data_IF_281397402580
#
_entry.id   IF_281397402580
#
_cell.length_a   1.000
_cell.length_b   1.000
_cell.length_c   1.000
_cell.angle_alpha   90.00
_cell.angle_beta   90.00
_cell.angle_gamma   90.00
#
_symmetry.space_group_name_H-M   'P 1'
#
loop_
_entity.id
_entity.type
_entity.pdbx_description
1 polymer ?
#
# COMPACT_ATOMS: atom_id res chain seq x y z
N UNK A 1 -26.61 -11.28 -11.76
CA UNK A 1 -25.15 -11.64 -10.62
C UNK A 1 -24.43 -10.82 -10.53
N UNK A 2 -23.99 -11.07 -11.64
CA UNK A 2 -22.51 -10.48 -11.92
C UNK A 2 -22.70 -8.55 -11.45
N UNK A 3 -23.80 -7.87 -11.74
CA UNK A 3 -23.80 -6.47 -11.90
C UNK A 3 -24.17 -6.32 -10.58
N UNK A 4 -24.57 -7.12 -9.73
CA UNK A 4 -24.95 -7.44 -7.87
C UNK A 4 -23.12 -7.68 -7.30
N UNK A 5 -22.48 -8.28 -8.11
CA UNK A 5 -21.40 -8.29 -7.58
C UNK A 5 -20.68 -7.20 -8.08
N UNK A 6 -20.37 -6.71 -8.75
CA UNK A 6 -19.92 -5.20 -9.28
C UNK A 6 -19.92 -4.19 -8.56
N UNK A 7 -21.39 -3.80 -8.03
CA UNK A 7 -21.83 -3.20 -7.08
C UNK A 7 -21.03 -3.59 -5.67
N UNK A 8 -21.25 -4.75 -4.89
CA UNK A 8 -20.76 -5.00 -3.90
C UNK A 8 -19.25 -4.35 -4.13
N UNK A 9 -18.59 -5.51 -4.96
CA UNK A 9 -16.81 -4.72 -5.57
C UNK A 9 -16.78 -3.26 -5.05
N UNK A 10 -17.52 -2.54 -5.81
CA UNK A 10 -17.60 -1.11 -5.87
C UNK A 10 -17.88 -0.42 -4.01
N UNK A 11 -19.03 -0.88 -3.69
CA UNK A 11 -19.25 -0.42 -1.98
C UNK A 11 -18.28 -0.82 -1.67
N UNK A 12 -17.11 -2.42 -1.64
CA UNK A 12 -16.61 -2.93 -0.56
C UNK A 12 -15.21 -1.46 -0.69
N UNK A 13 -14.78 -1.67 -2.09
CA UNK A 13 -13.50 -0.53 -2.77
C UNK A 13 -13.90 0.76 -1.93
N UNK A 14 -15.08 1.81 -1.86
CA UNK A 14 -15.41 2.67 -1.25
C UNK A 14 -15.21 2.77 0.21
N UNK A 15 -16.11 1.63 0.84
CA UNK A 15 -15.60 1.76 2.22
C UNK A 15 -14.44 1.54 2.74
N UNK A 16 -13.61 0.27 2.36
CA UNK A 16 -12.66 0.20 2.43
C UNK A 16 -11.60 1.41 2.00
N UNK A 17 -11.90 1.97 1.09
CA UNK A 17 -10.85 3.82 1.00
C UNK A 17 -11.32 4.44 2.19
N UNK A 18 -12.54 4.85 2.40
CA UNK A 18 -12.85 5.37 3.58
C UNK A 18 -12.54 5.35 4.57
N UNK A 19 -12.77 4.27 5.28
CA UNK A 19 -12.49 3.25 6.71
C UNK A 19 -11.12 3.29 6.60
N UNK A 20 -10.13 3.04 5.67
CA UNK A 20 -9.01 1.92 5.48
C UNK A 20 -7.86 3.72 5.36
N UNK A 21 -8.07 4.19 4.23
CA UNK A 21 -7.32 5.23 4.13
C UNK A 21 -7.62 6.40 6.06
N UNK A 22 -8.44 6.60 5.81
CA UNK A 22 -8.98 7.16 7.33
C UNK A 22 -7.84 7.15 8.86
N UNK A 23 -7.90 5.43 8.51
CA UNK A 23 -7.59 4.84 9.73
C UNK A 23 -5.78 4.92 9.76
N UNK A 24 -5.26 4.80 7.94
CA UNK A 24 -4.08 4.77 7.85
C UNK A 24 -3.61 6.22 8.42
N UNK A 25 -4.42 7.39 8.26
CA UNK A 25 -3.73 9.01 8.14
C UNK A 25 -3.63 8.89 9.63
N UNK A 26 -5.16 8.97 10.32
CA UNK A 26 -4.93 8.88 11.80
C UNK A 26 -3.92 8.15 12.72
N UNK A 27 -3.70 7.25 12.17
CA UNK A 27 -2.87 6.23 13.13
C UNK A 27 -1.30 5.85 12.41
N UNK A 28 -1.03 6.72 11.40
CA UNK A 28 0.57 6.63 10.75
C UNK A 28 1.37 7.68 11.61
N UNK A 29 0.82 8.44 12.72
CA UNK A 29 1.89 9.17 13.52
C UNK A 29 1.57 7.98 15.21
N UNK A 30 1.27 7.88 15.05
CA UNK A 30 0.92 6.37 16.21
C UNK A 30 2.19 5.55 16.18
N UNK A 31 3.26 5.07 17.13
CA UNK A 31 4.26 4.32 16.88
C UNK A 31 4.08 2.93 17.58
N UNK A 32 2.77 3.04 17.86
CA UNK A 32 2.02 1.36 17.93
C UNK A 32 2.64 0.17 16.70
N UNK A 33 3.20 -0.67 17.21
CA UNK A 33 3.94 -1.42 16.13
C UNK A 33 2.90 -2.20 15.86
N UNK A 34 1.90 -2.92 16.27
CA UNK A 34 0.50 -4.00 15.78
C UNK A 34 -0.16 -3.48 14.75
N UNK A 35 -0.24 -1.84 14.93
CA UNK A 35 -0.91 -1.32 13.97
C UNK A 35 -0.11 -1.29 12.81
N UNK A 36 0.81 -0.68 13.06
CA UNK A 36 1.57 -0.96 11.84
C UNK A 36 1.89 -2.09 10.81
N UNK A 37 1.82 -3.10 11.71
CA UNK A 37 1.89 -4.79 11.11
C UNK A 37 0.49 -5.01 10.29
N UNK A 38 -0.49 -4.60 10.65
CA UNK A 38 -1.87 -4.94 10.25
C UNK A 38 -2.00 -3.73 9.06
N UNK A 39 -1.21 -2.89 8.91
CA UNK A 39 -1.30 -1.82 7.53
C UNK A 39 -0.62 -2.29 6.70
N UNK A 40 0.48 -2.97 6.29
CA UNK A 40 1.53 -3.87 6.06
C UNK A 40 0.99 -4.63 5.37
N UNK A 41 0.03 -5.31 6.26
CA UNK A 41 -0.41 -6.60 5.56
C UNK A 41 -1.35 -6.65 4.84
N UNK A 42 -2.41 -5.20 4.97
CA UNK A 42 -3.69 -4.85 4.24
C UNK A 42 -3.22 -4.19 3.04
N UNK A 43 -2.03 -3.13 2.87
CA UNK A 43 -1.69 -3.33 1.77
C UNK A 43 -0.61 -4.13 0.61
N UNK A 44 -0.67 -5.05 1.35
CA UNK A 44 -0.03 -6.65 0.90
C UNK A 44 -1.32 -7.02 0.25
N UNK A 45 -2.29 -7.15 0.59
CA UNK A 45 -3.90 -7.47 0.39
C UNK A 45 -3.95 -6.60 -0.79
N UNK A 46 -4.22 -5.29 -1.02
CA UNK A 46 -4.25 -4.42 -1.83
C UNK A 46 -3.59 -4.53 -3.17
N UNK A 47 -2.06 -4.78 -2.82
CA UNK A 47 -1.10 -4.84 -4.06
C UNK A 47 -1.46 -6.52 -4.57
N UNK A 48 -1.72 -7.66 -4.46
CA UNK A 48 -1.82 -8.83 -5.24
C UNK A 48 -3.25 -8.79 -5.37
N UNK A 49 -4.63 -8.24 -5.17
CA UNK A 49 -5.59 -8.45 -5.33
C UNK A 49 -6.02 -7.43 -6.01
N UNK A 50 -5.70 -6.29 -5.68
CA UNK A 50 -7.03 -5.11 -5.98
C UNK A 50 -6.03 -4.12 -6.87
N UNK A 51 -4.75 -4.45 -7.32
CA UNK A 51 -3.85 -3.43 -7.99
C UNK A 51 -4.13 -2.49 -9.20
N UNK A 52 -5.08 -3.03 -9.98
CA UNK A 52 -5.65 -2.14 -11.33
C UNK A 52 -7.02 -1.28 -10.80
N UNK A 53 -7.84 -1.78 -9.57
CA UNK A 53 -8.69 -0.96 -9.04
C UNK A 53 -8.40 0.24 -8.42
N UNK A 54 -7.09 0.17 -7.74
CA UNK A 54 -7.06 1.06 -6.62
C UNK A 54 -5.42 1.95 -6.98
N UNK A 55 -5.32 2.17 -8.09
CA UNK A 55 -4.16 2.28 -8.64
C UNK A 55 -3.70 3.62 -7.68
N UNK A 56 -4.74 4.52 -7.86
CA UNK A 56 -4.20 6.37 -7.31
C UNK A 56 -3.91 5.64 -5.77
N UNK A 57 -4.48 4.78 -4.91
CA UNK A 57 -4.73 5.00 -3.56
C UNK A 57 -3.03 3.81 -3.21
N UNK A 58 -2.39 3.00 -3.77
CA UNK A 58 -1.33 2.33 -4.18
C UNK A 58 -0.26 3.13 -4.23
N UNK A 59 -0.51 4.39 -5.15
CA UNK A 59 0.69 5.40 -5.38
C UNK A 59 0.64 6.26 -4.32
N UNK A 60 -0.13 6.53 -3.51
CA UNK A 60 0.09 7.21 -1.81
C UNK A 60 0.57 6.35 -1.05
N UNK A 61 0.32 5.01 -0.92
CA UNK A 61 0.30 4.28 0.45
C UNK A 61 1.85 4.14 0.52
N UNK A 62 2.22 3.37 -0.94
CA UNK A 62 3.64 2.89 -1.15
C UNK A 62 4.58 4.33 -0.53
N UNK A 63 5.22 5.42 -0.91
CA UNK A 63 5.99 6.39 -0.75
C UNK A 63 5.19 6.62 1.23
N UNK A 64 4.02 6.65 1.23
CA UNK A 64 3.79 6.71 3.08
C UNK A 64 4.65 5.43 4.19
N UNK A 65 4.08 4.53 3.53
CA UNK A 65 4.25 3.39 4.44
C UNK A 65 5.84 2.49 4.36
N UNK A 66 5.80 2.51 3.09
CA UNK A 66 7.40 2.13 2.64
C UNK A 66 8.62 2.98 2.74
N UNK A 67 8.93 4.13 2.12
CA UNK A 67 9.72 5.22 1.71
C UNK A 67 10.21 5.84 3.12
N UNK A 68 8.77 6.49 3.30
CA UNK A 68 9.21 7.12 4.55
C UNK A 68 9.40 6.68 5.87
N UNK A 69 9.17 4.97 6.00
CA UNK A 69 10.08 4.37 6.92
C UNK A 69 11.50 4.20 6.78
N UNK A 70 11.73 3.78 5.84
CA UNK A 70 13.04 3.60 5.09
C UNK A 70 13.88 4.80 5.40
N UNK A 71 13.44 5.84 4.63
CA UNK A 71 14.08 7.19 4.87
C UNK A 71 13.97 8.19 6.51
N UNK A 72 13.03 7.33 6.93
CA UNK A 72 13.56 8.22 8.21
C UNK A 72 14.42 7.73 9.18
N UNK A 73 15.66 9.12 8.85
CA UNK A 73 16.79 8.81 9.56
C UNK A 73 16.71 9.84 11.12
N UNK A 74 15.02 10.43 11.47
CA UNK A 74 15.24 11.14 12.69
C UNK A 74 14.42 10.16 13.18
N UNK A 75 13.74 9.43 13.28
CA UNK A 75 13.30 8.29 14.46
C UNK A 75 12.83 7.17 13.95
N UNK A 76 14.39 6.10 14.18
CA UNK A 76 14.55 5.14 13.28
C UNK A 76 14.06 3.94 14.33
N UNK A 77 12.53 3.55 14.27
CA UNK A 77 12.07 1.83 14.25
C UNK A 77 12.94 0.93 14.18
N UNK A 78 13.57 0.60 14.42
CA UNK A 78 13.86 -0.71 13.66
C UNK A 78 12.89 -2.05 13.63
N UNK A 79 12.16 -1.97 14.41
CA UNK A 79 10.94 -3.18 14.07
C UNK A 79 10.11 -3.10 13.02
N UNK A 80 10.03 -1.15 13.05
CA UNK A 80 8.78 -1.03 11.57
C UNK A 80 9.88 -1.02 10.22
N UNK A 81 11.19 -0.61 10.33
CA UNK A 81 11.97 -1.27 8.82
C UNK A 81 11.81 -2.39 9.00
N UNK A 82 12.40 -3.33 9.34
CA UNK A 82 12.41 -5.07 9.35
C UNK A 82 10.79 -5.26 8.65
N UNK A 83 9.38 -4.79 9.64
CA UNK A 83 8.28 -5.19 8.95
C UNK A 83 8.02 -4.64 7.58
N UNK A 84 8.65 -3.22 6.91
CA UNK A 84 9.03 -2.87 5.72
C UNK A 84 9.45 -3.70 4.83
N UNK A 85 10.94 -4.09 5.10
CA UNK A 85 11.71 -5.55 4.63
C UNK A 85 11.40 -6.46 4.03
N UNK A 86 10.51 -7.22 5.36
CA UNK A 86 9.73 -8.34 5.26
C UNK A 86 8.78 -8.04 4.23
N UNK A 87 7.90 -7.14 4.15
CA UNK A 87 6.88 -6.61 3.11
C UNK A 87 7.74 -6.47 1.87
N UNK A 88 8.47 -5.95 1.19
CA UNK A 88 9.44 -5.60 0.03
C UNK A 88 9.61 -7.22 -0.23
N UNK A 89 10.31 -8.22 0.84
CA UNK A 89 10.69 -9.09 0.42
C UNK A 89 9.73 -10.30 -0.34
N UNK A 90 8.52 -10.01 0.30
CA UNK A 90 6.86 -11.01 -0.17
C UNK A 90 6.69 -10.36 -1.24
N UNK A 91 7.14 -8.92 -1.48
CA UNK A 91 6.19 -8.58 -3.01
C UNK A 91 7.17 -9.16 -3.99
N UNK A 92 8.68 -9.03 -4.03
CA UNK A 92 9.60 -10.21 -4.96
C UNK A 92 9.13 -11.29 -5.31
N UNK A 93 8.67 -11.74 -4.73
CA UNK A 93 8.09 -12.67 -5.06
C UNK A 93 7.37 -13.25 -5.70
N UNK A 94 7.17 -12.33 -5.81
CA UNK A 94 5.76 -11.83 -7.70
C UNK A 94 6.45 -11.06 -8.63
N UNK A 95 7.34 -11.93 -9.58
CA UNK A 95 7.95 -10.79 -10.40
C UNK A 95 7.22 -10.30 -11.07
N UNK A 96 5.69 -10.33 -11.90
CA UNK A 96 4.91 -10.02 -12.57
C UNK A 96 4.48 -8.72 -11.43
N UNK A 97 3.73 -8.48 -9.97
CA UNK A 97 3.57 -7.53 -9.16
C UNK A 97 4.76 -6.54 -9.29
N UNK A 98 6.01 -6.74 -9.52
CA UNK A 98 7.19 -5.76 -9.52
C UNK A 98 7.05 -5.05 -10.85
N UNK A 99 6.78 -5.61 -11.51
CA UNK A 99 6.88 -5.25 -13.31
C UNK A 99 5.43 -4.19 -13.15
N UNK A 100 4.28 -4.54 -13.26
CA UNK A 100 3.15 -4.23 -12.87
C UNK A 100 3.17 -3.00 -11.80
N UNK A 101 3.93 -2.90 -10.83
CA UNK A 101 4.01 -1.38 -10.05
C UNK A 101 5.02 -0.56 -11.03
N UNK A 102 5.87 -1.24 -11.78
CA UNK A 102 6.99 -0.48 -12.18
C UNK A 102 6.76 0.29 -13.57
N UNK A 103 5.82 -0.59 -14.55
CA UNK A 103 4.68 -0.02 -15.42
C UNK A 103 3.79 1.12 -15.28
N UNK A 104 3.21 0.82 -13.52
CA UNK A 104 1.86 1.62 -13.61
C UNK A 104 2.30 2.69 -12.85
N UNK A 105 3.64 3.11 -12.02
CA UNK A 105 4.18 4.38 -11.59
C UNK A 105 4.67 5.01 -11.98
N UNK A 106 6.18 4.07 -12.08
CA UNK A 106 7.44 4.67 -12.44
C UNK A 106 7.37 5.16 -14.36
N UNK A 107 6.67 4.37 -14.97
CA UNK A 107 6.74 4.56 -16.23
C UNK A 107 5.60 5.10 -16.82
N UNK A 108 4.50 5.40 -15.84
CA UNK A 108 3.26 6.14 -16.37
C UNK A 108 3.18 7.57 -16.24
N UNK A 109 3.01 8.41 -17.22
CA UNK A 109 3.51 9.95 -17.49
C UNK A 109 2.39 10.83 -16.31
N UNK A 110 1.02 9.91 -16.32
CA UNK A 110 -0.11 10.32 -15.26
C UNK A 110 0.39 10.06 -14.17
N UNK A 111 1.20 9.41 -13.80
CA UNK A 111 0.98 8.26 -12.76
C UNK A 111 2.34 9.30 -11.66
N UNK A 112 2.11 9.10 -10.37
CA UNK A 112 3.43 9.42 -9.54
C UNK A 112 4.41 8.77 -9.98
N UNK A 113 5.93 8.75 -9.49
CA UNK A 113 7.26 8.15 -9.46
C UNK A 113 6.80 7.33 -7.92
N UNK A 114 6.76 6.79 -7.63
CA UNK A 114 6.57 6.04 -6.43
C UNK A 114 8.00 5.63 -5.82
N UNK A 115 9.05 4.94 -6.52
CA UNK A 115 10.73 5.02 -6.52
C UNK A 115 11.56 5.96 -6.46
N UNK A 116 10.89 6.99 -6.60
CA UNK A 116 12.07 8.36 -6.51
C UNK A 116 11.70 9.47 -5.96
#
# INVERSE_FOLDING_TARGET
ILMHVYIFVCRFLGATRQYLCLSLLKNSALSVMSVFQLLCSMFMSLLSRLRSGLKAEIGIFFPMLVLRVLENVLQPSFLQKMTVLNLLERMCEDPQLVIDIFVNYDCDVESPNIFE
#
